data_IF_467976645108
#
_entry.id   IF_467976645108
#
_cell.length_a   1.000
_cell.length_b   1.000
_cell.length_c   1.000
_cell.angle_alpha   90.00
_cell.angle_beta   90.00
_cell.angle_gamma   90.00
#
_symmetry.space_group_name_H-M   'P 1'
#
loop_
_entity.id
_entity.type
_entity.pdbx_description
1 polymer ?
#
# COMPACT_ATOMS: atom_id res chain seq x y z
N UNK A 1 49.40 1.42 -46.39
CA UNK A 1 47.65 1.41 -46.87
C UNK A 1 47.44 0.63 -45.51
N UNK A 2 46.60 1.15 -44.66
CA UNK A 2 46.26 0.32 -43.24
C UNK A 2 44.39 0.35 -43.34
N UNK A 3 44.15 -0.91 -43.23
CA UNK A 3 42.26 -1.00 -43.59
C UNK A 3 42.17 -1.62 -41.84
N UNK A 4 41.43 -0.21 -41.04
CA UNK A 4 41.17 -0.69 -40.08
C UNK A 4 39.95 -1.27 -40.13
N UNK A 5 39.85 -2.40 -39.20
CA UNK A 5 38.75 -3.34 -39.50
C UNK A 5 38.26 -2.50 -37.87
N UNK A 6 36.55 -1.91 -38.25
CA UNK A 6 36.20 -2.07 -37.19
C UNK A 6 34.92 -3.12 -36.75
N UNK A 7 35.26 -3.14 -35.38
CA UNK A 7 34.48 -4.48 -34.65
C UNK A 7 33.07 -3.94 -33.87
N UNK A 8 32.03 -4.22 -34.63
CA UNK A 8 31.12 -3.89 -34.26
C UNK A 8 30.87 -4.94 -32.61
N UNK A 9 30.69 -3.75 -31.44
CA UNK A 9 29.83 -4.42 -30.50
C UNK A 9 28.39 -5.11 -30.33
N UNK A 10 28.11 -5.62 -30.65
CA UNK A 10 26.47 -6.61 -30.33
C UNK A 10 26.12 -5.85 -29.07
N UNK A 11 25.68 -5.01 -28.70
CA UNK A 11 25.03 -4.87 -27.39
C UNK A 11 23.94 -5.79 -27.47
N UNK A 12 24.04 -6.83 -26.21
CA UNK A 12 22.71 -7.94 -25.85
C UNK A 12 21.52 -7.08 -24.96
N UNK A 13 21.01 -6.20 -25.25
CA UNK A 13 20.00 -5.90 -24.16
C UNK A 13 19.09 -7.16 -24.37
N UNK A 14 18.91 -7.78 -23.47
CA UNK A 14 18.03 -8.83 -23.06
C UNK A 14 17.41 -8.75 -21.61
N UNK A 15 16.37 -9.09 -21.19
CA UNK A 15 16.06 -10.08 -20.49
C UNK A 15 15.90 -10.41 -18.66
N UNK A 16 15.95 -8.54 -18.41
CA UNK A 16 15.96 -8.35 -16.87
C UNK A 16 14.68 -8.06 -16.19
N UNK A 17 13.67 -8.08 -17.23
CA UNK A 17 12.84 -7.77 -16.37
C UNK A 17 11.24 -8.54 -16.14
N UNK A 18 11.47 -9.93 -16.94
CA UNK A 18 10.31 -10.52 -16.54
C UNK A 18 10.69 -11.52 -15.57
N UNK A 19 12.20 -12.05 -14.74
CA UNK A 19 12.28 -12.41 -13.51
C UNK A 19 11.25 -12.42 -12.11
N UNK A 20 11.62 -10.73 -12.35
CA UNK A 20 11.16 -9.91 -10.88
C UNK A 20 9.53 -9.98 -10.66
N UNK A 21 8.42 -10.71 -11.48
CA UNK A 21 7.18 -11.02 -11.16
C UNK A 21 7.16 -12.32 -10.86
N UNK A 22 7.82 -13.11 -10.87
CA UNK A 22 7.60 -14.30 -10.25
C UNK A 22 8.29 -14.86 -9.28
N UNK A 23 8.91 -13.93 -8.70
CA UNK A 23 9.45 -14.02 -7.26
C UNK A 23 8.48 -13.19 -6.16
N UNK A 24 7.69 -12.47 -7.03
CA UNK A 24 6.58 -11.84 -5.25
C UNK A 24 5.22 -12.85 -5.51
N UNK A 25 5.08 -13.83 -6.45
CA UNK A 25 4.19 -14.84 -6.46
C UNK A 25 2.78 -13.80 -6.97
N UNK A 26 3.10 -12.81 -6.88
CA UNK A 26 1.47 -12.35 -7.80
C UNK A 26 1.65 -12.55 -9.03
N UNK A 27 0.78 -13.00 -9.54
CA UNK A 27 0.72 -13.73 -11.16
C UNK A 27 -0.71 -13.02 -11.18
N UNK A 28 -0.73 -11.92 -12.42
CA UNK A 28 -1.68 -10.85 -12.19
C UNK A 28 -3.05 -11.91 -13.15
N UNK A 29 -2.52 -12.55 -13.89
CA UNK A 29 -3.50 -13.97 -14.61
C UNK A 29 -4.04 -15.00 -13.69
N UNK A 30 -3.36 -15.43 -12.55
CA UNK A 30 -3.65 -15.99 -11.66
C UNK A 30 -4.44 -15.83 -10.38
N UNK A 31 -4.68 -14.49 -10.36
CA UNK A 31 -5.68 -13.92 -8.88
C UNK A 31 -6.85 -14.01 -9.15
N UNK A 32 -7.47 -14.66 -8.37
CA UNK A 32 -8.81 -14.92 -8.49
C UNK A 32 -10.05 -13.13 -8.74
N UNK A 33 -10.81 -13.73 -8.83
CA UNK A 33 -11.88 -12.45 -9.47
C UNK A 33 -12.27 -11.75 -8.30
N UNK A 34 -12.45 -10.73 -8.02
CA UNK A 34 -13.19 -10.22 -6.81
C UNK A 34 -14.43 -10.69 -6.23
N UNK A 35 -15.32 -11.61 -6.81
CA UNK A 35 -16.49 -12.36 -6.59
C UNK A 35 -16.07 -13.36 -5.50
N UNK A 36 -14.64 -13.93 -6.05
CA UNK A 36 -14.30 -15.25 -5.18
C UNK A 36 -13.75 -14.62 -3.63
N UNK A 37 -13.71 -13.77 -3.35
CA UNK A 37 -13.47 -12.79 -1.79
C UNK A 37 -14.64 -12.85 -1.16
N UNK A 38 -14.64 -13.46 -0.02
CA UNK A 38 -16.36 -13.42 0.68
C UNK A 38 -16.34 -12.23 1.73
N UNK A 39 -14.83 -11.31 1.68
CA UNK A 39 -14.86 -9.82 2.44
C UNK A 39 -15.15 -8.75 1.57
N UNK A 40 -15.01 -9.51 0.36
CA UNK A 40 -15.48 -8.07 -0.64
C UNK A 40 -17.09 -7.43 -0.70
N UNK A 41 -17.62 -6.59 -0.52
CA UNK A 41 -18.67 -6.57 -0.31
C UNK A 41 -18.93 -6.11 -1.85
N UNK A 42 -20.64 -6.62 -2.15
CA UNK A 42 -20.92 -6.65 -3.49
C UNK A 42 -21.18 -4.99 -3.41
N UNK A 43 -20.48 -4.75 -5.33
CA UNK A 43 -20.89 -2.91 -5.11
C UNK A 43 -19.26 -2.62 -4.86
N UNK A 44 -18.46 -2.92 -4.18
CA UNK A 44 -17.50 -2.37 -4.21
C UNK A 44 -16.29 -2.04 -5.38
N UNK A 45 -16.23 -1.07 -5.31
CA UNK A 45 -15.64 0.07 -7.08
C UNK A 45 -14.15 -0.05 -6.91
N UNK A 46 -13.32 -1.03 -7.00
CA UNK A 46 -11.89 -0.97 -7.03
C UNK A 46 -11.18 0.19 -8.03
N UNK A 47 -11.66 0.08 -8.80
CA UNK A 47 -11.34 1.45 -9.96
C UNK A 47 -11.19 2.85 -9.22
N UNK A 48 -12.71 3.04 -8.64
CA UNK A 48 -13.10 4.56 -7.85
C UNK A 48 -11.98 4.42 -7.08
N UNK A 49 -11.38 3.26 -6.29
CA UNK A 49 -10.78 3.33 -5.12
C UNK A 49 -9.48 3.56 -5.26
N UNK A 50 -8.91 2.64 -6.18
CA UNK A 50 -8.11 3.06 -6.87
C UNK A 50 -6.76 4.08 -7.27
N UNK A 51 -7.76 5.14 -8.24
CA UNK A 51 -7.61 5.93 -8.80
C UNK A 51 -7.82 6.93 -8.41
N UNK A 52 -9.32 6.86 -7.08
CA UNK A 52 -8.76 8.18 -6.11
C UNK A 52 -8.37 8.64 -5.27
N UNK A 53 -8.04 7.29 -4.39
CA UNK A 53 -7.28 7.36 -3.62
C UNK A 53 -5.45 8.16 -4.28
N UNK A 54 -5.05 7.58 -5.36
CA UNK A 54 -3.89 7.96 -5.91
C UNK A 54 -4.10 9.51 -6.49
N UNK A 55 -5.46 9.85 -6.38
CA UNK A 55 -5.38 11.62 -7.41
C UNK A 55 -5.47 12.28 -5.86
N UNK A 56 -6.51 11.73 -5.00
CA UNK A 56 -7.38 12.66 -3.71
C UNK A 56 -6.40 12.45 -2.70
N UNK A 57 -5.83 11.17 -1.68
CA UNK A 57 -5.88 10.63 -1.06
C UNK A 57 -4.52 11.41 -0.55
N UNK A 58 -4.26 10.60 1.05
CA UNK A 58 -2.79 11.09 2.40
C UNK A 58 -2.10 9.76 1.96
N UNK A 59 -1.47 9.46 0.86
CA UNK A 59 -0.62 7.55 0.81
C UNK A 59 0.20 8.34 1.72
N UNK A 60 1.04 6.84 2.57
CA UNK A 60 2.54 6.69 2.54
C UNK A 60 3.10 6.11 1.96
N UNK A 61 4.17 6.36 2.07
CA UNK A 61 5.44 5.50 0.59
C UNK A 61 6.19 5.68 1.07
N UNK A 62 7.01 4.12 0.71
CA UNK A 62 8.70 4.03 0.65
C UNK A 62 9.34 5.51 -0.03
N UNK A 63 10.04 6.52 0.77
CA UNK A 63 10.45 7.62 -0.26
C UNK A 63 11.77 6.92 -0.79
N UNK A 64 12.27 5.83 -1.13
CA UNK A 64 13.53 5.31 -1.75
C UNK A 64 12.79 4.80 -2.85
N UNK A 65 11.48 4.54 -2.70
CA UNK A 65 10.91 3.47 -3.93
C UNK A 65 11.24 4.16 -5.21
N UNK A 66 11.42 3.55 -6.40
CA UNK A 66 11.13 4.17 -7.72
C UNK A 66 9.97 4.80 -7.90
N UNK A 67 9.52 5.50 -8.98
CA UNK A 67 8.28 5.91 -9.13
C UNK A 67 7.59 5.24 -10.49
N UNK A 68 8.70 4.35 -11.35
CA UNK A 68 8.47 3.38 -12.42
C UNK A 68 7.76 2.12 -11.62
N UNK A 69 8.24 1.50 -10.25
CA UNK A 69 7.63 0.68 -9.60
C UNK A 69 6.33 1.10 -9.99
N UNK A 70 5.26 -0.57 -10.09
CA UNK A 70 3.29 -0.71 -9.84
C UNK A 70 3.68 -0.31 -8.42
N UNK A 71 2.56 0.47 -8.70
CA UNK A 71 1.87 0.97 -7.17
C UNK A 71 1.14 -0.50 -6.97
N UNK A 72 0.85 -0.42 -5.54
CA UNK A 72 -0.04 -1.02 -4.93
C UNK A 72 -1.22 -0.18 -4.11
N UNK A 73 -2.18 0.37 -3.94
CA UNK A 73 -3.17 1.25 -3.03
C UNK A 73 -3.28 0.34 -2.32
N UNK A 74 -3.00 0.43 -0.64
CA UNK A 74 -3.96 0.08 0.34
C UNK A 74 -4.49 0.35 1.85
N UNK A 75 -5.54 0.31 1.85
CA UNK A 75 -6.24 0.87 2.94
C UNK A 75 -6.15 0.40 4.02
N UNK A 76 -5.31 0.96 5.27
CA UNK A 76 -5.38 0.40 6.15
C UNK A 76 -5.83 1.09 7.32
N UNK A 77 -6.24 0.36 8.35
CA UNK A 77 -6.58 1.08 10.29
C UNK A 77 -4.74 0.83 10.94
N UNK A 78 -4.74 1.85 11.69
CA UNK A 78 -3.50 1.54 12.85
C UNK A 78 -3.90 0.48 13.69
N UNK A 79 -5.38 0.20 14.43
CA UNK A 79 -5.91 -0.53 14.97
C UNK A 79 -6.00 -1.98 14.62
N UNK A 80 -5.62 -2.26 13.06
CA UNK A 80 -5.91 -3.69 12.55
C UNK A 80 -5.09 -4.85 12.77
N UNK A 81 -4.79 -5.76 13.41
CA UNK A 81 -3.76 -6.65 13.63
C UNK A 81 -3.78 -7.67 12.15
N UNK A 82 -4.38 -7.23 11.10
CA UNK A 82 -4.35 -8.14 9.80
C UNK A 82 -3.63 -6.82 9.03
N UNK A 83 -3.45 -5.48 9.45
CA UNK A 83 -2.83 -4.41 8.91
C UNK A 83 -1.55 -4.26 9.05
N UNK A 84 -1.41 -4.78 10.24
CA UNK A 84 -0.08 -4.63 10.89
C UNK A 84 1.00 -6.28 10.41
N UNK A 85 -0.23 -7.31 9.92
CA UNK A 85 0.61 -8.30 9.50
C UNK A 85 0.88 -8.38 7.51
N UNK A 86 0.17 -7.66 7.37
CA UNK A 86 0.18 -7.41 5.68
C UNK A 86 1.35 -6.25 5.70
N UNK A 87 1.67 -5.57 6.73
CA UNK A 87 2.82 -4.26 6.01
C UNK A 87 3.89 -5.12 6.59
N UNK A 88 3.93 -6.04 7.68
CA UNK A 88 5.12 -6.97 7.88
C UNK A 88 5.23 -7.93 6.43
N UNK A 89 4.53 -8.20 5.71
CA UNK A 89 5.04 -8.83 4.82
C UNK A 89 4.85 -8.24 3.79
N UNK A 90 5.07 -7.00 3.39
CA UNK A 90 5.20 -6.04 1.87
C UNK A 90 6.90 -5.83 2.40
N UNK A 91 7.52 -5.68 3.50
CA UNK A 91 8.72 -4.72 3.94
C UNK A 91 9.92 -5.60 2.86
N UNK A 92 9.80 -7.14 2.39
CA UNK A 92 10.82 -7.55 1.50
C UNK A 92 10.87 -7.05 0.10
N UNK A 93 9.09 -7.07 -0.32
CA UNK A 93 9.02 -6.37 -1.32
C UNK A 93 8.93 -5.10 -1.83
N UNK A 94 9.16 -3.88 -0.88
CA UNK A 94 9.40 -2.32 -1.26
C UNK A 94 10.60 -1.94 -2.19
N UNK A 95 11.12 -2.74 -2.70
CA UNK A 95 12.24 -2.38 -3.64
C UNK A 95 11.89 -2.91 -5.20
N UNK A 96 10.14 -3.47 -5.25
CA UNK A 96 9.96 -4.27 -6.48
C UNK A 96 8.36 -3.61 -6.74
N UNK A 97 7.61 -3.19 -5.53
CA UNK A 97 6.38 -2.75 -5.64
C UNK A 97 6.54 -1.41 -4.60
N UNK A 98 5.76 -0.14 -5.29
CA UNK A 98 5.48 0.90 -4.22
C UNK A 98 3.86 0.51 -4.10
N UNK A 99 4.22 -0.06 -2.41
CA UNK A 99 3.17 0.03 -1.53
C UNK A 99 2.46 1.37 -1.11
N UNK A 100 1.21 2.06 -1.97
CA UNK A 100 0.87 2.83 -0.84
C UNK A 100 -0.05 3.04 0.01
N UNK A 101 0.32 3.28 1.58
CA UNK A 101 -0.93 2.74 2.73
C UNK A 101 -1.72 4.13 3.04
N UNK A 102 -3.21 3.80 3.03
CA UNK A 102 -4.14 4.92 3.26
C UNK A 102 -4.56 4.82 4.66
N UNK A 103 -4.56 5.36 5.60
CA UNK A 103 -4.64 5.09 6.98
C UNK A 103 -5.62 5.69 7.02
N UNK A 104 -6.68 5.06 7.47
CA UNK A 104 -8.40 5.31 7.91
C UNK A 104 -8.97 4.96 8.80
N UNK A 105 -9.99 5.39 10.04
CA UNK A 105 -10.27 5.33 10.74
C UNK A 105 -11.24 4.25 11.01
N UNK A 106 -11.60 2.87 10.92
CA UNK A 106 -12.50 1.88 10.83
C UNK A 106 -12.38 1.25 12.19
N UNK A 107 -11.75 1.01 13.22
CA UNK A 107 -11.97 0.61 14.18
C UNK A 107 -11.79 0.79 15.73
N UNK A 108 -11.16 2.34 16.22
CA UNK A 108 -11.19 2.49 17.14
C UNK A 108 -11.10 4.34 16.91
N UNK A 109 -11.24 4.89 17.51
CA UNK A 109 -10.95 6.76 17.58
C UNK A 109 -9.39 6.80 17.95
N UNK A 110 -9.13 5.79 18.58
CA UNK A 110 -7.24 6.25 18.79
C UNK A 110 -6.90 5.73 17.24
N UNK A 111 -7.37 5.05 16.45
CA UNK A 111 -6.96 5.21 14.99
C UNK A 111 -6.81 6.81 14.42
N UNK A 112 -7.79 7.22 14.49
CA UNK A 112 -7.64 8.72 14.10
C UNK A 112 -6.33 9.83 14.44
N UNK A 113 -6.35 9.60 15.67
CA UNK A 113 -5.28 10.10 16.43
C UNK A 113 -3.85 9.57 15.95
N UNK A 114 -3.27 8.42 15.79
CA UNK A 114 -2.17 7.65 15.14
C UNK A 114 -1.93 7.93 14.05
N UNK A 115 -3.16 7.24 13.23
CA UNK A 115 -3.05 8.18 11.62
C UNK A 115 -2.51 9.56 11.40
N UNK A 116 -3.15 10.46 12.61
CA UNK A 116 -2.80 11.94 11.65
C UNK A 116 -1.21 11.87 12.83
N UNK A 117 -1.31 11.39 13.85
CA UNK A 117 0.29 11.58 14.15
C UNK A 117 1.61 10.91 12.99
N UNK A 118 1.40 9.91 12.79
CA UNK A 118 1.90 9.47 11.73
C UNK A 118 2.22 10.33 10.15
N UNK A 119 0.97 10.98 9.93
CA UNK A 119 1.08 11.71 8.66
C UNK A 119 1.24 13.22 8.79
N UNK A 120 1.85 13.52 10.02
CA UNK A 120 2.26 14.57 10.35
C UNK A 120 4.09 14.73 10.62
N UNK A 121 4.18 13.14 10.76
CA UNK A 121 5.57 13.63 10.36
C UNK A 121 6.69 13.76 9.25
N UNK A 122 7.63 14.56 9.43
CA UNK A 122 8.11 14.71 8.43
C UNK A 122 9.07 13.53 7.21
N UNK A 123 8.81 12.16 8.30
CA UNK A 123 9.21 10.82 7.30
C UNK A 123 7.81 9.84 7.82
N UNK A 124 6.37 10.15 7.27
CA UNK A 124 5.60 9.30 7.43
C UNK A 124 5.53 7.74 7.52
N UNK A 125 6.69 7.01 6.24
CA UNK A 125 6.82 5.89 5.96
C UNK A 125 7.87 5.20 6.80
N UNK A 126 8.75 6.06 7.63
CA UNK A 126 9.51 5.53 9.53
C UNK A 126 8.55 5.90 10.14
N UNK A 127 7.55 6.71 10.89
CA UNK A 127 6.84 6.94 11.83
C UNK A 127 5.88 5.97 11.67
N UNK A 128 5.37 5.14 10.48
CA UNK A 128 4.57 4.10 10.35
C UNK A 128 5.19 3.01 10.62
N UNK A 129 6.60 2.71 10.04
CA UNK A 129 6.88 1.34 10.35
C UNK A 129 7.45 1.64 12.09
N UNK A 130 7.60 2.45 12.81
CA UNK A 130 8.03 2.41 14.19
C UNK A 130 6.69 2.49 15.24
N UNK A 131 5.09 2.68 14.66
CA UNK A 131 3.88 2.17 14.67
C UNK A 131 3.92 0.91 14.85
N UNK A 132 4.13 0.15 13.40
CA UNK A 132 4.56 -1.20 13.10
C UNK A 132 4.83 -2.14 14.62
N UNK A 133 6.15 -1.48 14.97
CA UNK A 133 7.56 -2.01 15.50
C UNK A 133 6.76 -2.21 17.17
N UNK A 134 6.02 -1.29 17.40
CA UNK A 134 5.55 -1.07 18.71
C UNK A 134 4.06 -1.92 18.99
N UNK A 135 3.15 -2.54 17.87
CA UNK A 135 2.16 -2.85 17.67
C UNK A 135 1.57 -3.96 18.42
N UNK A 136 2.86 -5.21 18.80
CA UNK A 136 2.38 -5.75 19.56
C UNK A 136 2.29 -5.39 21.17
N UNK A 137 2.85 -4.30 21.69
CA UNK A 137 2.56 -3.82 22.80
C UNK A 137 1.39 -3.56 23.85
N UNK A 138 1.82 -4.00 25.01
CA UNK A 138 0.34 -3.71 25.97
C UNK A 138 0.09 -2.56 25.51
N UNK A 139 -1.29 -2.25 25.48
CA UNK A 139 -1.75 -1.02 26.34
C UNK A 139 -2.08 0.01 24.80
N UNK A 140 -1.60 0.50 24.53
CA UNK A 140 -1.47 1.03 22.92
C UNK A 140 -1.93 0.43 21.38
N UNK A 141 -1.23 -0.14 21.44
CA UNK A 141 -0.96 -0.90 19.88
C UNK A 141 -0.80 0.27 18.76
N UNK A 142 0.82 0.03 19.26
CA UNK A 142 1.95 0.62 17.91
C UNK A 142 2.12 2.60 18.99
N UNK A 143 1.86 3.39 18.23
CA UNK A 143 2.22 4.53 18.98
C UNK A 143 1.16 5.49 19.85
N UNK A 144 1.73 5.54 20.82
CA UNK A 144 0.92 6.62 21.90
C UNK A 144 0.58 8.29 21.71
N UNK A 145 -0.78 8.70 21.15
CA UNK A 145 -0.96 9.70 20.93
C UNK A 145 -0.71 10.94 21.94
N UNK A 146 -1.36 10.91 23.02
CA UNK A 146 -1.03 11.36 24.51
C UNK A 146 -0.52 12.26 24.64
N UNK A 147 -1.10 13.50 24.44
CA UNK A 147 -0.21 14.82 24.74
C UNK A 147 0.92 15.39 23.50
N UNK A 148 0.35 14.08 22.60
CA UNK A 148 1.41 15.14 21.20
C UNK A 148 0.24 15.90 20.34
N UNK A 149 0.72 17.59 20.52
CA UNK A 149 0.18 18.30 19.33
C UNK A 149 -0.04 18.19 17.88
N UNK A 150 -1.01 17.59 17.48
CA UNK A 150 -1.19 16.88 15.82
C UNK A 150 -2.41 18.12 15.24
N UNK A 151 -1.75 18.97 14.44
CA UNK A 151 -2.42 19.98 13.37
C UNK A 151 -3.68 19.68 12.75
N UNK A 152 -5.08 20.26 13.47
CA UNK A 152 -6.18 19.20 12.92
C UNK A 152 -6.23 18.90 11.13
N UNK A 153 -5.63 19.42 10.43
CA UNK A 153 -5.33 19.24 8.84
C UNK A 153 -5.20 18.13 8.93
N UNK A 154 -4.22 17.21 9.28
CA UNK A 154 -3.85 16.04 9.67
C UNK A 154 -4.41 14.76 9.84
N UNK A 155 -5.87 15.09 10.73
CA UNK A 155 -7.02 14.75 11.11
C UNK A 155 -7.89 14.69 9.62
N UNK A 156 -7.66 15.87 9.08
CA UNK A 156 -8.92 15.76 7.72
C UNK A 156 -8.63 15.23 6.61
N UNK A 157 -6.87 14.95 6.73
CA UNK A 157 -6.37 14.36 5.83
C UNK A 157 -6.80 12.73 6.12
N UNK A 158 -6.80 12.23 7.12
CA UNK A 158 -7.66 11.31 7.40
C UNK A 158 -8.51 10.80 7.07
N UNK A 159 -9.80 12.07 7.69
CA UNK A 159 -11.47 11.85 7.10
C UNK A 159 -11.11 11.51 5.29
N UNK A 160 -10.43 12.58 4.64
CA UNK A 160 -10.49 12.44 3.33
C UNK A 160 -10.15 10.84 2.81
N UNK A 161 -9.28 10.72 3.29
CA UNK A 161 -8.75 8.81 2.66
C UNK A 161 -10.41 7.78 3.52
N UNK A 162 -10.57 7.81 4.16
CA UNK A 162 -11.89 7.45 5.03
C UNK A 162 -13.31 7.59 4.03
N UNK A 163 -13.34 9.22 3.76
CA UNK A 163 -14.27 9.27 2.70
C UNK A 163 -14.67 8.78 1.24
N UNK A 164 -12.95 8.53 0.64
CA UNK A 164 -13.04 8.32 -0.51
C UNK A 164 -12.89 6.41 -0.33
N UNK A 165 -12.32 5.75 0.58
CA UNK A 165 -12.65 4.50 1.30
C UNK A 165 -14.20 3.89 1.05
N UNK A 166 -14.94 4.63 1.83
CA UNK A 166 -16.26 4.79 1.95
C UNK A 166 -17.20 4.94 0.82
N UNK A 167 -16.70 5.86 0.11
CA UNK A 167 -17.40 6.02 -1.18
C UNK A 167 -17.81 4.91 -2.13
N UNK A 168 -15.97 3.82 -2.07
CA UNK A 168 -15.71 2.76 -2.81
C UNK A 168 -15.92 1.92 -2.65
N UNK A 169 -17.40 1.94 -1.35
CA UNK A 169 -18.07 0.53 -0.71
C UNK A 169 -16.86 -0.51 -0.10
N UNK A 170 -15.77 -0.01 0.45
CA UNK A 170 -14.61 -0.46 1.43
C UNK A 170 -15.28 -0.27 2.50
N UNK A 171 -15.59 -1.66 3.51
CA UNK A 171 -16.44 -1.64 4.73
C UNK A 171 -15.31 -3.22 5.56
N UNK A 172 -14.15 -3.00 5.05
CA UNK A 172 -13.20 -4.25 5.99
C UNK A 172 -11.74 -3.35 5.82
N UNK A 173 -10.87 -4.03 6.81
CA UNK A 173 -8.90 -3.17 5.98
C UNK A 173 -8.83 -4.55 6.64
N UNK A 174 -7.79 -4.87 6.48
CA UNK A 174 -7.12 -4.31 5.19
C UNK A 174 -7.89 -4.67 3.71
N UNK A 175 -7.53 -3.53 2.57
CA UNK A 175 -7.65 -3.94 1.47
C UNK A 175 -6.58 -3.32 0.80
N UNK A 176 -6.17 -4.07 0.04
CA UNK A 176 -5.03 -3.31 -1.41
C UNK A 176 -5.63 -3.85 -2.81
N UNK A 177 -4.68 -2.69 -3.35
CA UNK A 177 -6.16 -2.84 -5.10
C UNK A 177 -4.58 -2.50 -5.52
N UNK A 178 -4.14 -2.94 -6.98
CA UNK A 178 -3.56 -3.06 -7.66
C UNK A 178 -3.99 -2.96 -9.12
N UNK A 179 -3.40 -2.55 -10.04
CA UNK A 179 -3.99 -2.31 -11.60
C UNK A 179 -3.10 -3.53 -12.39
N UNK A 180 -3.32 -4.07 -12.87
CA UNK A 180 -2.40 -5.23 -13.88
C UNK A 180 -2.59 -5.01 -14.88
N UNK A 181 -1.35 -5.17 -15.73
CA UNK A 181 -0.96 -4.91 -17.36
C UNK A 181 -2.06 -5.10 -17.74
N UNK A 182 -3.44 -5.66 -17.80
CA UNK A 182 -4.30 -5.62 -18.64
C UNK A 182 -5.41 -4.34 -18.20
N UNK A 183 -4.90 -3.41 -17.69
CA UNK A 183 -5.71 -2.03 -16.87
C UNK A 183 -6.85 -3.17 -16.12
N UNK A 184 -7.04 -4.38 -15.39
CA UNK A 184 -8.19 -4.43 -14.61
C UNK A 184 -7.54 -4.17 -13.31
N UNK A 185 -8.35 -3.93 -12.11
CA UNK A 185 -7.89 -3.72 -10.52
C UNK A 185 -8.14 -4.83 -9.68
N UNK A 186 -7.59 -5.58 -9.46
CA UNK A 186 -7.42 -6.89 -9.03
C UNK A 186 -7.20 -6.31 -6.79
N UNK A 187 -8.06 -6.90 -6.29
CA UNK A 187 -8.13 -6.54 -4.92
C UNK A 187 -7.18 -8.02 -4.25
N UNK A 188 -6.44 -7.54 -3.09
CA UNK A 188 -5.38 -8.10 -2.47
C UNK A 188 -5.99 -7.74 -1.32
N UNK A 189 -5.97 -9.18 -0.62
CA UNK A 189 -6.25 -9.35 1.27
C UNK A 189 -5.58 -9.92 2.04
N UNK A 190 -4.92 -9.52 3.16
CA UNK A 190 -3.88 -10.04 3.88
C UNK A 190 -4.79 -11.27 4.53
N UNK A 191 -4.50 -11.98 4.24
CA UNK A 191 -4.99 -14.03 4.04
C UNK A 191 -5.06 -13.95 5.20
N UNK A 192 -6.77 -14.27 5.51
CA UNK A 192 -6.99 -15.12 6.47
C UNK A 192 -6.80 -16.41 6.14
N UNK A 193 -5.15 -16.71 6.01
CA UNK A 193 -5.27 -18.13 6.30
C UNK A 193 -5.42 -18.27 7.53
N UNK A 194 -6.26 -19.00 7.60
CA UNK A 194 -6.42 -20.28 9.31
C UNK A 194 -5.01 -20.98 9.07
#
# INVERSE_FOLDING_TARGET
MLRRTLLAVSAAFSAGAAFAADKVGIRPETVPSSAEYPRLRAGTQLDHLYESMLANGFGIKNPKASSDLPSVVIVSDTQCPWCSRLWNATMPLTDKVNFVWYLVPVLRDLSISQAALILSSSNPWEKYGEHELYFKDAGFRGLNPEGIPVDQKYRDEVWTNAKIARWSGVTSVPLGVYKNKAGKYIPIFSGSST
#
